data_IF_931757800503
#
_entry.id   IF_931757800503
#
_cell.length_a   1.000
_cell.length_b   1.000
_cell.length_c   1.000
_cell.angle_alpha   90.00
_cell.angle_beta   90.00
_cell.angle_gamma   90.00
#
_symmetry.space_group_name_H-M   'P 1'
#
loop_
_entity.id
_entity.type
_entity.pdbx_description
1 polymer ?
#
# COMPACT_ATOMS: atom_id res chain seq x y z
N UNK A 1 2.50 -6.75 14.43
CA UNK A 1 1.93 -5.18 14.20
C UNK A 1 0.83 -4.94 14.61
N UNK A 2 -0.64 -5.79 14.89
CA UNK A 2 -1.32 -5.89 15.66
C UNK A 2 -1.15 -6.50 17.02
N UNK A 3 -0.41 -7.34 17.23
CA UNK A 3 0.01 -7.66 18.33
C UNK A 3 0.90 -6.40 19.54
N UNK A 4 1.74 -5.30 18.67
CA UNK A 4 2.27 -4.29 19.39
C UNK A 4 1.83 -2.96 19.22
N UNK A 5 1.14 -2.89 18.27
CA UNK A 5 1.00 -1.94 17.81
C UNK A 5 2.22 -0.85 16.96
N UNK A 6 3.04 -1.78 16.62
CA UNK A 6 3.87 -1.08 15.76
C UNK A 6 3.35 -0.66 14.22
N UNK A 7 4.05 0.22 13.69
CA UNK A 7 3.68 0.91 12.00
C UNK A 7 4.61 -0.39 11.71
N UNK A 8 3.20 -0.70 10.47
CA UNK A 8 3.81 -1.90 9.40
C UNK A 8 5.44 -1.48 8.87
N UNK A 9 6.35 -1.72 8.70
CA UNK A 9 7.61 -1.68 8.33
C UNK A 9 7.12 -1.02 6.46
N UNK A 10 6.35 -2.08 5.81
CA UNK A 10 6.54 -0.96 4.99
C UNK A 10 5.98 0.72 4.32
N UNK A 11 5.01 0.29 5.16
CA UNK A 11 4.12 1.81 5.58
C UNK A 11 5.13 3.30 6.24
N UNK A 12 5.71 2.76 7.22
CA UNK A 12 6.63 3.20 7.52
C UNK A 12 7.72 3.81 6.62
N UNK A 13 8.17 2.65 5.93
CA UNK A 13 9.05 3.43 4.62
C UNK A 13 8.70 4.21 4.07
N UNK A 14 7.31 4.13 3.50
CA UNK A 14 6.65 4.97 2.37
C UNK A 14 6.48 6.55 2.92
N UNK A 15 6.59 6.16 4.22
CA UNK A 15 6.44 7.56 5.19
C UNK A 15 8.08 8.33 5.17
N UNK A 16 8.44 7.54 5.14
CA UNK A 16 9.91 7.95 5.24
C UNK A 16 10.93 8.15 3.89
N UNK A 17 10.29 7.57 2.92
CA UNK A 17 10.71 8.00 1.42
C UNK A 17 10.15 9.29 1.14
N UNK A 18 9.13 9.92 1.80
CA UNK A 18 8.62 11.29 1.39
C UNK A 18 9.24 12.47 2.24
N UNK A 19 10.01 11.85 3.00
CA UNK A 19 10.60 13.32 4.29
C UNK A 19 12.24 12.97 3.83
N UNK A 20 12.71 11.43 3.67
CA UNK A 20 14.20 11.53 3.20
C UNK A 20 14.13 12.09 1.45
N UNK A 21 13.32 11.95 0.30
CA UNK A 21 13.55 12.03 -1.04
C UNK A 21 13.71 12.77 -1.50
N UNK A 22 14.45 12.97 -2.94
CA UNK A 22 14.56 13.71 -3.62
C UNK A 22 13.76 15.14 -3.72
N UNK A 23 14.61 16.26 -4.29
CA UNK A 23 13.80 17.70 -4.40
C UNK A 23 12.16 17.02 -5.32
N UNK A 24 12.45 16.95 -6.07
CA UNK A 24 11.06 16.59 -6.89
C UNK A 24 9.87 15.64 -6.25
N UNK A 25 10.09 14.94 -5.21
CA UNK A 25 9.57 14.05 -4.38
C UNK A 25 8.97 15.06 -3.84
N UNK A 26 9.70 15.73 -3.03
CA UNK A 26 9.44 17.16 -1.66
C UNK A 26 8.18 18.20 -2.71
N UNK A 27 8.68 18.25 -4.40
CA UNK A 27 7.93 19.15 -5.21
C UNK A 27 6.03 18.82 -5.28
N UNK A 28 5.93 17.31 -5.50
CA UNK A 28 4.99 16.53 -5.54
C UNK A 28 3.85 16.76 -4.35
N UNK A 29 4.81 16.96 -2.66
CA UNK A 29 3.85 17.37 -1.60
C UNK A 29 2.66 16.20 -1.10
N UNK A 30 1.65 16.34 -0.92
CA UNK A 30 0.95 15.61 -0.76
C UNK A 30 0.31 15.14 -1.97
N UNK A 31 0.25 15.11 -3.22
CA UNK A 31 0.08 14.56 -4.18
C UNK A 31 0.66 13.15 -4.49
N UNK A 32 1.94 13.03 -3.50
CA UNK A 32 2.93 11.83 -3.80
C UNK A 32 1.93 10.73 -2.38
N UNK A 33 1.16 11.07 -1.61
CA UNK A 33 0.83 10.16 -0.68
C UNK A 33 -0.60 9.51 -1.49
N UNK A 34 -1.48 10.49 -2.76
CA UNK A 34 -2.66 9.54 -3.56
C UNK A 34 -2.41 9.51 -4.47
N UNK A 35 -1.40 9.67 -5.60
CA UNK A 35 -1.41 9.26 -6.80
C UNK A 35 0.22 8.15 -6.75
N UNK A 36 1.10 8.12 -6.03
CA UNK A 36 2.05 7.28 -5.87
C UNK A 36 1.75 5.87 -4.94
N UNK A 37 1.14 6.26 -3.61
CA UNK A 37 1.30 5.14 -2.47
C UNK A 37 -0.17 5.01 -2.71
N UNK A 38 -1.26 5.61 -2.92
CA UNK A 38 -3.05 4.91 -2.85
C UNK A 38 -2.93 4.23 -4.33
N UNK A 39 -2.71 5.08 -4.81
CA UNK A 39 -2.42 4.41 -6.73
C UNK A 39 -1.98 3.11 -6.43
N UNK A 40 -0.83 2.85 -5.71
CA UNK A 40 -0.02 1.60 -5.88
C UNK A 40 -0.55 0.58 -4.84
N UNK A 41 -1.00 0.85 -3.87
CA UNK A 41 -2.27 -0.13 -2.77
C UNK A 41 -3.01 -0.29 -3.66
N UNK A 42 -4.03 -0.20 -3.89
CA UNK A 42 -5.08 -0.17 -5.10
C UNK A 42 -4.81 -1.33 -5.77
N UNK A 43 -4.19 -0.67 -6.82
CA UNK A 43 -2.96 -1.66 -8.08
C UNK A 43 -2.90 -3.08 -7.34
N UNK A 44 -2.14 -3.10 -6.15
CA UNK A 44 -1.95 -4.16 -5.38
C UNK A 44 -2.72 -5.14 -4.80
N UNK A 45 -3.86 -4.49 -4.43
CA UNK A 45 -5.38 -4.80 -3.66
C UNK A 45 -6.15 -5.41 -5.36
N UNK A 46 -6.20 -5.00 -5.91
CA UNK A 46 -6.68 -4.89 -6.94
C UNK A 46 -6.24 -6.28 -7.53
N UNK A 47 -5.09 -6.43 -7.94
CA UNK A 47 -4.27 -8.10 -8.67
C UNK A 47 -4.50 -8.62 -7.74
N UNK A 48 -4.44 -8.57 -6.42
CA UNK A 48 -4.69 -9.56 -5.26
C UNK A 48 -5.76 -10.03 -5.36
N UNK A 49 -7.14 -9.52 -5.40
CA UNK A 49 -8.33 -9.79 -5.15
C UNK A 49 -8.63 -10.66 -6.68
N UNK A 50 -7.49 -10.26 -7.80
CA UNK A 50 -8.21 -10.78 -9.25
C UNK A 50 -7.27 -12.55 -9.48
N UNK A 51 -6.30 -12.53 -9.23
CA UNK A 51 -5.36 -13.22 -9.00
C UNK A 51 -5.71 -14.17 -8.16
N UNK A 52 -6.27 -13.90 -6.94
CA UNK A 52 -6.70 -15.25 -5.71
C UNK A 52 -7.93 -15.43 -5.97
N UNK A 53 -9.04 -14.75 -6.87
CA UNK A 53 -10.05 -15.20 -6.77
C UNK A 53 -10.37 -16.28 -8.51
N UNK A 54 -9.60 -15.95 -9.25
CA UNK A 54 -8.82 -16.70 -10.59
C UNK A 54 -8.55 -18.24 -10.60
N UNK A 55 -7.97 -18.50 -9.07
CA UNK A 55 -7.63 -20.10 -8.70
C UNK A 55 -8.93 -20.64 -8.30
N UNK A 56 -9.44 -21.85 -8.81
CA UNK A 56 -10.67 -22.32 -9.03
C UNK A 56 -11.14 -23.24 -7.00
N UNK A 57 -10.00 -23.09 -6.37
CA UNK A 57 -9.91 -23.43 -5.02
C UNK A 57 -9.66 -22.10 -3.91
N UNK A 58 -9.66 -20.99 -4.29
CA UNK A 58 -9.16 -20.26 -3.59
C UNK A 58 -10.77 -18.88 -3.35
N UNK A 59 -10.24 -18.05 -2.61
CA UNK A 59 -11.41 -17.35 -2.49
C UNK A 59 -10.95 -16.26 -1.72
N UNK A 60 -10.68 -14.66 -2.02
CA UNK A 60 -10.11 -13.97 -1.56
C UNK A 60 -10.80 -12.44 -1.13
N UNK A 61 -11.13 -11.31 -0.75
CA UNK A 61 -10.75 -11.76 0.56
C UNK A 61 -11.62 -13.01 1.68
N UNK A 62 -11.75 -13.08 2.51
CA UNK A 62 -12.50 -14.10 3.33
C UNK A 62 -13.22 -13.06 4.29
N UNK A 63 -12.92 -12.32 4.58
CA UNK A 63 -13.21 -11.28 5.42
C UNK A 63 -12.71 -9.78 4.82
N UNK A 64 -13.53 -9.02 4.74
CA UNK A 64 -13.35 -7.63 4.23
C UNK A 64 -13.27 -6.61 5.58
N UNK A 65 -14.21 -6.74 7.00
CA UNK A 65 -14.09 -6.16 7.84
C UNK A 65 -13.06 -6.97 9.11
#
# INVERSE_FOLDING_TARGET
MQMTHTLHPPGGATALIAVIGVAELHALGWSYAFLAVATGCLLMLLIAVLINNLARHRRYPLHWW
#
